data_IF_757846986297
#
_entry.id   IF_757846986297
#
_cell.length_a   1.000
_cell.length_b   1.000
_cell.length_c   1.000
_cell.angle_alpha   90.00
_cell.angle_beta   90.00
_cell.angle_gamma   90.00
#
_symmetry.space_group_name_H-M   'P 1'
#
loop_
_entity.id
_entity.type
_entity.pdbx_description
1 polymer ?
#
# COMPACT_ATOMS: atom_id res chain seq x y z
N UNK A 1 7.87 -14.94 6.97
CA UNK A 1 7.20 -14.56 5.58
C UNK A 1 7.27 -14.87 3.94
N UNK A 2 7.57 -13.91 3.41
CA UNK A 2 7.90 -14.03 2.15
C UNK A 2 8.60 -15.22 1.95
N UNK A 3 9.69 -15.52 2.53
CA UNK A 3 10.23 -17.06 1.91
C UNK A 3 9.67 -17.94 3.03
N UNK A 4 9.35 -17.95 3.81
CA UNK A 4 8.67 -19.10 4.24
C UNK A 4 7.24 -19.93 3.64
N UNK A 5 6.86 -18.40 2.64
CA UNK A 5 5.16 -18.55 1.51
C UNK A 5 5.70 -19.36 0.26
N UNK A 6 6.91 -18.87 -0.36
CA UNK A 6 7.49 -19.27 -1.54
C UNK A 6 8.48 -20.53 -1.40
N UNK A 7 8.97 -20.94 -0.06
CA UNK A 7 10.22 -21.73 0.06
C UNK A 7 11.53 -21.22 -0.69
N UNK A 8 11.84 -20.01 -0.63
CA UNK A 8 12.87 -19.21 -1.14
C UNK A 8 13.87 -18.67 -0.15
N UNK A 9 14.85 -19.17 -0.07
CA UNK A 9 15.95 -18.37 0.54
C UNK A 9 16.85 -17.55 0.42
N UNK A 10 16.57 -16.95 -0.83
CA UNK A 10 17.55 -16.06 -1.86
C UNK A 10 16.28 -14.26 -1.57
N UNK A 11 15.19 -14.20 -0.88
CA UNK A 11 14.34 -13.12 -0.44
C UNK A 11 15.09 -12.18 -0.01
N UNK A 12 15.31 -11.25 -0.21
CA UNK A 12 16.57 -9.74 -0.23
C UNK A 12 16.30 -8.86 -0.90
N UNK A 13 16.36 -7.59 -0.13
CA UNK A 13 16.39 -6.37 -0.76
C UNK A 13 16.51 -5.81 -2.01
N UNK A 14 16.11 -5.58 -3.27
CA UNK A 14 16.70 -5.68 -4.42
C UNK A 14 15.62 -7.15 -5.14
N UNK A 15 15.15 -8.01 -4.52
CA UNK A 15 15.06 -9.52 -5.63
C UNK A 15 13.41 -9.64 -4.89
N UNK A 16 12.59 -8.47 -3.79
CA UNK A 16 11.64 -8.88 -3.62
C UNK A 16 10.70 -8.74 -4.87
N UNK A 17 10.88 -7.60 -5.38
CA UNK A 17 9.59 -7.44 -7.02
C UNK A 17 9.71 -9.13 -7.97
N UNK A 18 11.09 -9.43 -8.03
CA UNK A 18 10.94 -10.67 -8.98
C UNK A 18 10.67 -11.71 -8.36
N UNK A 19 10.62 -12.05 -6.53
CA UNK A 19 10.06 -13.16 -6.39
C UNK A 19 8.69 -13.31 -6.08
N UNK A 20 7.89 -11.62 -5.86
CA UNK A 20 6.64 -11.44 -6.04
C UNK A 20 5.82 -12.24 -7.04
N UNK A 21 6.71 -11.60 -8.44
CA UNK A 21 5.95 -12.50 -9.59
C UNK A 21 6.63 -13.62 -10.02
N UNK A 22 7.53 -14.54 -9.51
CA UNK A 22 7.73 -15.24 -9.95
C UNK A 22 6.49 -16.21 -9.24
N UNK A 23 6.52 -15.90 -8.03
CA UNK A 23 5.44 -16.64 -7.28
C UNK A 23 3.78 -16.34 -7.37
N UNK A 24 3.50 -15.24 -7.88
CA UNK A 24 2.00 -15.24 -7.76
C UNK A 24 1.50 -14.95 -9.78
N UNK A 25 2.86 -14.66 -10.09
CA UNK A 25 2.80 -14.91 -11.94
C UNK A 25 1.70 -13.19 -12.32
N UNK A 26 0.52 -13.83 -13.07
CA UNK A 26 -0.37 -12.83 -13.41
C UNK A 26 -1.79 -12.36 -12.71
N UNK A 27 -1.12 -12.62 -11.30
CA UNK A 27 -1.78 -12.58 -9.69
C UNK A 27 -0.95 -11.07 -8.92
N UNK A 28 0.29 -11.05 -10.02
CA UNK A 28 0.77 -10.43 -9.32
C UNK A 28 0.84 -8.45 -9.67
N UNK A 29 0.55 -7.49 -8.58
CA UNK A 29 0.23 -6.20 -8.91
C UNK A 29 0.49 -5.66 -10.47
N UNK A 30 -0.04 -4.79 -10.94
CA UNK A 30 0.02 -4.27 -11.85
C UNK A 30 1.92 -3.47 -12.22
N UNK A 31 2.16 -2.68 -11.13
CA UNK A 31 3.52 -2.10 -10.97
C UNK A 31 4.73 -3.34 -10.93
N UNK A 32 4.37 -4.59 -10.32
CA UNK A 32 5.31 -5.26 -10.09
C UNK A 32 5.48 -6.06 -11.80
N UNK A 33 4.45 -6.48 -12.56
CA UNK A 33 4.58 -6.73 -13.52
C UNK A 33 5.20 -5.95 -14.91
N UNK A 34 5.27 -4.84 -14.87
CA UNK A 34 5.53 -3.78 -15.46
C UNK A 34 7.07 -3.58 -15.01
N UNK A 35 7.67 -3.89 -14.02
CA UNK A 35 9.01 -3.84 -13.55
C UNK A 35 9.50 -5.09 -13.86
N UNK A 36 9.14 -6.15 -13.84
CA UNK A 36 9.80 -7.64 -14.19
C UNK A 36 9.68 -7.15 -16.12
N UNK A 37 8.61 -6.77 -16.55
CA UNK A 37 8.98 -6.44 -18.27
C UNK A 37 10.16 -5.00 -18.38
N UNK A 38 10.22 -4.84 -17.68
CA UNK A 38 11.04 -3.35 -17.91
C UNK A 38 12.90 -4.13 -17.10
N UNK A 39 12.67 -4.81 -16.56
CA UNK A 39 14.11 -5.72 -16.39
C UNK A 39 14.06 -6.38 -17.57
N UNK A 40 13.05 -7.51 -17.90
CA UNK A 40 13.33 -8.49 -18.98
C UNK A 40 13.99 -7.71 -20.11
N UNK A 41 13.39 -6.55 -20.38
CA UNK A 41 13.50 -5.59 -21.85
C UNK A 41 14.98 -5.13 -21.33
N UNK A 42 15.94 -5.37 -20.82
CA UNK A 42 17.20 -4.46 -20.20
C UNK A 42 17.20 -2.80 -20.24
N UNK A 43 15.87 -2.25 -20.52
CA UNK A 43 15.41 -1.11 -20.12
C UNK A 43 16.20 -0.37 -18.46
N UNK A 44 16.31 -1.24 -17.51
CA UNK A 44 16.82 -0.52 -16.10
C UNK A 44 18.33 -0.78 -16.06
N UNK A 45 19.46 -1.03 -17.03
CA UNK A 45 20.37 -1.20 -16.82
C UNK A 45 21.03 0.76 -17.27
N UNK A 46 22.14 0.47 -15.90
CA UNK A 46 22.97 1.92 -15.97
C UNK A 46 22.67 2.60 -15.54
N UNK A 47 23.05 3.42 -14.40
CA UNK A 47 23.80 4.19 -14.19
C UNK A 47 24.32 4.27 -12.51
N UNK A 48 25.71 3.46 -12.56
CA UNK A 48 26.69 3.42 -11.12
C UNK A 48 26.55 2.53 -10.18
N UNK A 49 25.22 1.58 -10.35
CA UNK A 49 25.03 0.61 -8.73
C UNK A 49 25.53 -0.78 -9.49
N UNK A 50 26.46 -1.26 -8.61
CA UNK A 50 27.13 -2.44 -8.76
C UNK A 50 25.46 -3.16 -8.66
N UNK A 51 25.93 -4.67 -9.73
CA UNK A 51 24.57 -5.40 -9.11
C UNK A 51 24.87 -6.42 -8.12
N UNK A 52 24.16 -6.83 -6.81
CA UNK A 52 24.78 -7.60 -6.11
C UNK A 52 25.23 -9.10 -7.05
N UNK A 53 26.69 -8.85 -6.61
CA UNK A 53 27.39 -9.97 -7.32
C UNK A 53 26.52 -11.46 -6.74
N UNK A 54 26.01 -11.65 -8.21
CA UNK A 54 25.43 -13.12 -7.95
C UNK A 54 25.60 -13.78 -9.59
N UNK A 55 25.95 -15.18 -9.49
CA UNK A 55 26.94 -15.68 -10.82
C UNK A 55 25.89 -15.51 -11.84
N UNK A 56 26.62 -14.97 -13.13
CA UNK A 56 26.27 -14.30 -14.48
C UNK A 56 25.52 -15.36 -14.79
N UNK A 57 25.35 -16.43 -15.27
CA UNK A 57 25.10 -17.34 -16.02
C UNK A 57 23.21 -17.63 -15.27
N UNK A 58 23.31 -17.94 -14.21
CA UNK A 58 22.05 -18.41 -13.27
C UNK A 58 20.75 -17.22 -13.68
N UNK A 59 21.24 -16.16 -13.07
CA UNK A 59 19.88 -14.79 -12.90
C UNK A 59 19.70 -15.06 -14.14
N UNK A 60 20.70 -14.73 -15.49
CA UNK A 60 19.79 -14.09 -16.78
C UNK A 60 19.03 -14.61 -17.33
N UNK A 61 18.90 -16.54 -16.87
CA UNK A 61 18.08 -17.34 -17.76
C UNK A 61 16.70 -17.37 -16.53
N UNK A 62 16.88 -17.07 -15.95
CA UNK A 62 15.59 -16.74 -14.66
C UNK A 62 14.95 -15.89 -15.41
N UNK A 63 16.01 -14.48 -15.68
CA UNK A 63 15.13 -13.16 -16.19
C UNK A 63 14.37 -13.05 -17.19
N UNK A 64 14.82 -14.01 -18.15
CA UNK A 64 14.46 -14.15 -19.05
C UNK A 64 13.42 -15.05 -19.51
N UNK A 65 12.82 -16.47 -18.55
CA UNK A 65 11.77 -16.87 -18.34
C UNK A 65 10.67 -15.92 -17.37
N UNK A 66 11.49 -15.20 -16.61
CA UNK A 66 10.18 -14.29 -16.15
C UNK A 66 9.16 -13.58 -17.22
N UNK A 67 10.43 -12.94 -18.24
CA UNK A 67 9.64 -11.98 -19.46
C UNK A 67 8.91 -12.86 -20.52
N UNK A 68 9.22 -13.90 -20.19
CA UNK A 68 7.86 -14.71 -21.13
C UNK A 68 6.84 -15.16 -20.71
N UNK A 69 6.50 -15.33 -19.10
CA UNK A 69 5.63 -14.84 -18.13
C UNK A 69 4.82 -13.98 -17.89
N UNK A 70 5.57 -12.68 -17.97
CA UNK A 70 5.61 -11.17 -17.99
C UNK A 70 4.26 -10.91 -19.36
N UNK A 71 3.35 -11.49 -19.54
CA UNK A 71 2.11 -11.39 -20.51
C UNK A 71 1.25 -10.17 -20.17
N UNK A 72 1.83 -8.95 -20.83
CA UNK A 72 0.76 -7.72 -20.23
C UNK A 72 1.16 -6.34 -20.54
N UNK A 73 0.49 -5.28 -20.65
CA UNK A 73 0.66 -3.80 -21.13
C UNK A 73 2.16 -3.55 -21.16
N UNK A 74 3.07 -3.03 -21.78
CA UNK A 74 4.00 -2.34 -21.79
C UNK A 74 3.99 -1.35 -20.92
N UNK A 75 5.21 -1.25 -20.09
CA UNK A 75 5.50 0.21 -19.45
C UNK A 75 5.77 1.40 -20.59
N UNK A 76 5.21 2.30 -20.49
CA UNK A 76 5.22 3.26 -21.35
C UNK A 76 6.46 3.91 -21.44
N UNK A 77 7.40 4.02 -19.60
CA UNK A 77 8.69 4.34 -19.85
C UNK A 77 9.43 3.69 -18.55
N UNK A 78 10.65 3.95 -18.55
CA UNK A 78 11.14 2.96 -17.75
C UNK A 78 10.89 4.19 -16.20
N UNK A 79 10.52 5.56 -16.19
CA UNK A 79 10.52 5.58 -15.21
C UNK A 79 9.10 5.75 -14.46
N UNK A 80 8.29 4.94 -15.10
CA UNK A 80 7.10 4.35 -14.63
C UNK A 80 7.15 3.12 -13.42
N UNK A 81 7.85 2.59 -13.61
CA UNK A 81 8.17 1.51 -12.71
C UNK A 81 9.19 1.87 -11.56
N UNK A 82 9.75 2.62 -11.53
CA UNK A 82 10.13 3.48 -10.28
C UNK A 82 9.60 3.25 -8.99
N UNK A 83 10.39 3.14 -7.58
CA UNK A 83 9.60 3.19 -6.68
C UNK A 83 9.39 4.33 -6.51
N UNK A 84 8.44 4.96 -5.41
CA UNK A 84 7.83 6.37 -4.84
C UNK A 84 7.44 7.02 -6.15
N UNK A 85 7.61 6.85 -7.58
CA UNK A 85 6.60 7.43 -8.49
C UNK A 85 5.66 7.94 -7.57
N UNK A 86 4.80 8.91 -7.87
CA UNK A 86 3.68 9.56 -7.61
C UNK A 86 2.73 8.56 -9.02
N UNK A 87 1.69 7.87 -8.11
CA UNK A 87 0.75 7.02 -9.05
C UNK A 87 0.16 8.28 -10.08
N UNK A 88 0.43 7.97 -11.31
CA UNK A 88 -0.45 8.35 -12.20
C UNK A 88 -1.80 8.65 -12.14
N UNK A 89 -2.57 8.42 -11.20
CA UNK A 89 -3.73 8.00 -11.22
C UNK A 89 -3.88 8.98 -9.88
N UNK A 90 -4.68 9.81 -9.58
CA UNK A 90 -5.01 11.02 -8.67
C UNK A 90 -6.35 10.14 -7.93
N UNK A 91 -6.64 10.45 -6.87
CA UNK A 91 -7.77 10.20 -6.21
C UNK A 91 -9.08 10.09 -7.37
N UNK A 92 -9.78 9.58 -7.45
CA UNK A 92 -11.21 9.64 -8.42
C UNK A 92 -12.07 11.19 -7.32
N UNK A 93 -12.68 12.02 -8.69
CA UNK A 93 -13.25 13.18 -8.01
C UNK A 93 -14.17 13.07 -6.98
N UNK A 94 -14.81 11.97 -6.99
CA UNK A 94 -15.68 11.18 -5.92
C UNK A 94 -15.38 10.45 -5.02
N UNK A 95 -14.14 10.47 -4.74
CA UNK A 95 -13.28 9.14 -3.92
C UNK A 95 -13.38 10.29 -2.59
N UNK A 96 -13.51 9.82 -1.65
CA UNK A 96 -12.81 9.87 -0.07
C UNK A 96 -12.30 8.71 0.54
N UNK A 97 -10.83 9.56 0.53
CA UNK A 97 -10.11 8.47 1.84
C UNK A 97 -9.90 8.93 3.02
N UNK A 98 -10.43 7.82 3.98
CA UNK A 98 -9.84 8.29 5.14
C UNK A 98 -8.51 7.10 5.85
N UNK A 99 -7.41 7.82 6.29
CA UNK A 99 -6.51 6.84 6.83
C UNK A 99 -6.66 6.77 8.13
N UNK A 100 -6.08 5.35 8.43
CA UNK A 100 -5.58 5.56 9.99
C UNK A 100 -4.51 6.75 10.74
N UNK A 101 -3.63 7.22 9.82
CA UNK A 101 -2.52 7.85 10.64
C UNK A 101 -2.05 8.97 9.60
N UNK A 102 -1.21 9.64 10.10
CA UNK A 102 -0.53 10.60 9.02
C UNK A 102 0.81 9.73 8.81
N UNK A 103 1.57 10.22 7.12
CA UNK A 103 2.53 9.45 7.00
C UNK A 103 3.96 9.49 7.49
N UNK A 104 4.38 10.10 8.61
CA UNK A 104 5.32 9.84 9.74
C UNK A 104 4.38 9.07 11.09
N UNK A 105 3.44 8.63 10.70
CA UNK A 105 2.65 7.94 11.87
C UNK A 105 2.89 6.45 12.04
N UNK A 106 2.24 5.47 12.82
CA UNK A 106 1.77 4.48 12.70
C UNK A 106 0.30 4.33 13.14
N UNK A 107 -0.45 3.29 12.47
CA UNK A 107 -1.85 3.03 12.91
C UNK A 107 -1.39 2.18 13.73
N UNK A 108 -2.60 1.84 14.74
CA UNK A 108 -2.22 0.83 16.10
C UNK A 108 -3.53 -0.25 16.05
N UNK A 109 -2.96 -1.35 16.28
CA UNK A 109 -4.39 -2.17 16.97
C UNK A 109 -4.21 -2.18 18.34
N UNK A 110 -5.46 -2.42 18.94
CA UNK A 110 -5.81 -3.05 20.36
C UNK A 110 -6.30 -4.17 21.17
N UNK A 111 -5.92 -4.78 22.09
CA UNK A 111 -6.21 -6.24 22.61
C UNK A 111 -6.69 -5.61 24.04
N UNK A 112 -8.33 -6.16 23.79
CA UNK A 112 -8.59 -5.55 25.79
C UNK A 112 -8.51 -6.71 26.18
N UNK A 113 -7.86 -6.96 27.47
CA UNK A 113 -7.64 -8.22 28.40
C UNK A 113 -8.52 -9.31 28.71
N UNK A 114 -9.58 -8.77 27.97
CA UNK A 114 -10.37 -10.11 27.20
C UNK A 114 -10.08 -11.23 26.21
N UNK A 115 -9.20 -10.42 25.18
CA UNK A 115 -8.58 -10.83 24.19
C UNK A 115 -9.13 -10.68 22.71
N UNK A 116 -9.95 -9.71 23.40
CA UNK A 116 -10.83 -8.91 22.06
C UNK A 116 -9.86 -7.89 21.25
N UNK A 117 -9.60 -8.15 19.58
CA UNK A 117 -8.41 -7.11 19.00
C UNK A 117 -9.49 -6.15 18.26
N UNK A 118 -8.87 -5.12 17.99
CA UNK A 118 -9.31 -4.30 16.87
C UNK A 118 -8.49 -2.82 16.56
N UNK A 119 -8.60 -2.66 15.47
CA UNK A 119 -7.84 -1.88 15.14
C UNK A 119 -8.48 -0.08 15.27
N UNK A 120 -7.82 0.79 16.07
CA UNK A 120 -7.90 2.01 16.77
C UNK A 120 -8.66 2.98 15.70
N UNK A 121 -8.24 3.43 14.95
CA UNK A 121 -9.23 4.03 13.69
C UNK A 121 -10.65 3.52 13.68
N UNK A 122 -10.14 2.04 13.05
CA UNK A 122 -12.18 1.40 12.57
C UNK A 122 -12.80 1.36 14.29
N UNK A 123 -12.70 1.08 15.25
CA UNK A 123 -13.13 0.87 16.33
C UNK A 123 -13.69 2.72 17.04
N UNK A 124 -13.13 3.77 16.55
CA UNK A 124 -13.27 4.38 16.82
C UNK A 124 -14.48 5.67 15.88
N UNK A 125 -14.38 4.87 14.65
CA UNK A 125 -14.99 5.24 13.79
C UNK A 125 -16.80 4.57 14.27
N UNK A 126 -16.76 3.37 14.93
CA UNK A 126 -17.72 2.55 15.25
C UNK A 126 -18.32 3.25 16.23
N UNK A 127 -17.27 3.28 17.59
CA UNK A 127 -17.67 4.53 18.56
C UNK A 127 -18.75 5.79 18.28
N UNK A 128 -17.87 6.28 17.14
CA UNK A 128 -19.20 7.90 16.87
C UNK A 128 -20.52 7.72 16.18
N UNK A 129 -20.23 6.78 15.43
CA UNK A 129 -21.41 6.40 15.04
C UNK A 129 -22.48 5.30 15.70
N UNK A 130 -22.34 4.97 16.37
CA UNK A 130 -23.15 4.76 17.67
C UNK A 130 -23.25 5.21 19.09
N UNK A 131 -22.43 6.82 19.45
CA UNK A 131 -22.86 7.50 19.91
C UNK A 131 -23.89 8.71 19.40
N UNK A 132 -23.81 9.11 17.39
CA UNK A 132 -24.34 9.53 17.31
C UNK A 132 -25.93 9.57 16.75
N UNK A 133 -26.56 10.17 18.12
CA UNK A 133 -28.16 9.83 18.14
C UNK A 133 -29.31 10.64 17.17
N UNK A 134 -28.01 11.55 16.57
CA UNK A 134 -28.85 12.72 15.55
C UNK A 134 -28.03 13.18 14.23
N UNK A 135 -28.99 13.11 13.13
CA UNK A 135 -28.83 13.56 12.40
C UNK A 135 -27.28 12.86 11.28
N UNK A 136 -27.20 12.79 10.18
CA UNK A 136 -25.76 12.16 9.05
C UNK A 136 -24.56 12.65 9.55
N UNK A 137 -23.33 12.44 10.30
CA UNK A 137 -21.98 12.79 10.47
C UNK A 137 -21.86 12.97 9.18
N UNK A 138 -21.29 13.81 9.22
CA UNK A 138 -20.31 14.45 7.75
C UNK A 138 -18.85 13.76 7.79
N UNK A 139 -17.99 13.67 6.70
CA UNK A 139 -16.48 12.85 6.82
C UNK A 139 -15.73 13.96 7.22
N UNK A 140 -16.20 15.47 6.58
CA UNK A 140 -14.50 15.78 7.96
C UNK A 140 -15.14 15.54 9.69
N UNK A 141 -16.68 15.99 9.74
CA UNK A 141 -16.55 15.40 11.20
C UNK A 141 -16.38 14.12 11.87
N UNK A 142 -16.09 13.15 11.45
CA UNK A 142 -15.88 12.12 11.43
C UNK A 142 -14.70 11.82 12.14
N UNK A 143 -14.04 12.39 10.67
CA UNK A 143 -12.75 12.37 11.03
C UNK A 143 -11.87 13.32 12.42
N UNK A 144 -12.26 14.12 12.51
CA UNK A 144 -11.76 15.39 13.67
C UNK A 144 -12.57 14.25 15.17
N UNK A 145 -13.60 13.88 14.94
CA UNK A 145 -14.07 13.31 16.17
C UNK A 145 -13.33 12.02 16.65
N UNK A 146 -12.50 11.50 15.41
CA UNK A 146 -11.39 9.86 15.58
C UNK A 146 -10.66 11.10 15.94
N UNK A 147 -9.87 11.74 15.80
CA UNK A 147 -8.95 12.32 16.29
C UNK A 147 -8.63 12.56 17.88
N UNK A 148 -9.93 13.08 18.14
CA UNK A 148 -10.34 13.41 19.82
C UNK A 148 -10.31 12.30 20.46
N UNK A 149 -11.19 11.23 19.93
CA UNK A 149 -11.37 10.12 20.53
C UNK A 149 -10.03 9.23 20.59
N UNK A 150 -9.01 9.43 20.14
CA UNK A 150 -8.05 8.91 19.96
C UNK A 150 -6.62 9.21 20.89
N UNK A 151 -6.85 10.60 20.99
CA UNK A 151 -5.93 11.61 21.30
C UNK A 151 -6.46 11.66 23.25
N UNK A 152 -7.51 10.98 23.57
CA UNK A 152 -8.60 11.09 25.18
C UNK A 152 -7.57 9.71 24.99
N UNK A 153 -7.78 8.74 24.69
CA UNK A 153 -7.10 7.14 25.05
C UNK A 153 -5.81 7.34 25.38
N UNK A 154 -4.87 8.48 24.88
CA UNK A 154 -3.19 8.39 25.43
C UNK A 154 -2.59 7.58 24.99
N UNK A 155 -3.01 5.92 24.52
CA UNK A 155 -2.46 5.03 23.82
C UNK A 155 -1.66 5.17 22.78
N UNK A 156 -1.29 6.47 21.82
CA UNK A 156 -1.09 6.37 20.70
C UNK A 156 -1.33 7.99 20.46
N UNK A 157 0.19 8.30 19.33
CA UNK A 157 -0.14 9.42 18.76
C UNK A 157 -0.47 9.38 17.05
N UNK A 158 -1.38 8.38 16.84
CA UNK A 158 -2.13 8.23 15.48
C UNK A 158 -2.80 9.38 15.31
N UNK A 159 -2.89 10.04 13.92
CA UNK A 159 -3.81 11.14 14.07
C UNK A 159 -4.37 10.80 12.67
N UNK A 160 -5.82 10.39 12.26
CA UNK A 160 -6.59 10.10 11.25
C UNK A 160 -6.48 10.97 9.76
N UNK A 161 -6.46 10.56 8.66
CA UNK A 161 -6.28 11.65 7.48
C UNK A 161 -7.84 11.60 6.66
N UNK A 162 -7.90 12.69 6.33
CA UNK A 162 -9.09 12.88 5.81
C UNK A 162 -8.70 13.79 3.94
N UNK A 163 -9.00 13.04 3.21
CA UNK A 163 -8.30 13.24 1.84
C UNK A 163 -9.62 13.25 0.26
N UNK A 164 -10.49 13.64 0.07
CA UNK A 164 -11.49 14.58 -0.82
C UNK A 164 -11.44 15.92 -1.53
N UNK A 165 -12.39 15.74 -1.78
CA UNK A 165 -12.55 17.33 -2.61
C UNK A 165 -13.38 17.72 -1.25
N UNK A 166 -13.63 19.46 -1.72
CA UNK A 166 -14.13 20.38 -1.03
C UNK A 166 -15.54 20.15 -0.39
N UNK A 167 -16.03 19.71 -1.81
CA UNK A 167 -17.71 18.90 -1.75
C UNK A 167 -17.95 17.81 -0.81
N UNK A 168 -17.41 16.36 -0.74
CA UNK A 168 -17.15 15.72 -0.08
C UNK A 168 -16.85 15.89 1.34
N UNK A 169 -16.04 16.63 2.04
CA UNK A 169 -15.89 16.56 3.13
C UNK A 169 -17.30 16.72 4.06
N UNK A 170 -17.99 17.88 3.44
CA UNK A 170 -19.10 18.31 4.34
C UNK A 170 -20.13 16.98 3.70
N UNK A 171 -20.30 15.85 2.87
CA UNK A 171 -20.84 15.27 2.35
C UNK A 171 -21.08 14.50 3.62
N UNK A 172 -22.28 14.16 3.82
CA UNK A 172 -22.74 12.68 4.71
C UNK A 172 -21.44 11.59 4.29
N UNK A 173 -21.02 11.20 5.44
CA UNK A 173 -20.22 9.75 5.57
C UNK A 173 -21.22 8.43 5.34
N UNK A 174 -20.95 7.88 4.10
CA UNK A 174 -21.19 6.66 3.43
C UNK A 174 -22.75 6.86 2.73
N UNK A 175 -23.77 7.81 3.49
CA UNK A 175 -25.00 7.34 2.89
C UNK A 175 -25.73 8.14 3.60
#
# INVERSE_FOLDING_TARGET
>A
MLRESTGEDGVRVGTIRATLFRHFGDDASPKVKRFVQAMAAGKLRRQGGKLPEGDDNGERVETLGLAALASGQEARGVREVYAGTAASVPLPRNGVLISGCQTDQTSGDATTAEGVSYGLLSNAIQTILARNKRGAVTNRELVLKARELLSKQGATNQQPGLYCSDEHASAPFIC
#
